data_IF_655884364321
#
_entry.id   IF_655884364321
#
_cell.length_a   1.000
_cell.length_b   1.000
_cell.length_c   1.000
_cell.angle_alpha   90.00
_cell.angle_beta   90.00
_cell.angle_gamma   90.00
#
_symmetry.space_group_name_H-M   'P 1'
#
loop_
_entity.id
_entity.type
_entity.pdbx_description
1 polymer ?
#
# COMPACT_ATOMS: atom_id res chain seq x y z
N UNK A 1 8.51 -15.50 2.02
CA UNK A 1 7.64 -14.73 2.34
C UNK A 1 8.89 -13.10 1.62
N UNK A 2 7.86 -12.46 0.77
CA UNK A 2 8.51 -10.93 -0.07
C UNK A 2 9.23 -10.34 0.77
N UNK A 3 10.03 -9.46 0.88
CA UNK A 3 10.62 -8.17 1.30
C UNK A 3 9.26 -7.01 1.05
N UNK A 4 8.45 -6.96 0.10
CA UNK A 4 7.07 -6.13 0.54
C UNK A 4 6.59 -6.55 1.16
N UNK A 5 5.76 -8.08 1.19
CA UNK A 5 5.00 -8.30 2.24
C UNK A 5 5.35 -8.26 4.03
N UNK A 6 6.92 -8.74 3.95
CA UNK A 6 7.48 -7.76 5.32
C UNK A 6 7.21 -6.67 5.72
N UNK A 7 7.25 -5.52 4.54
CA UNK A 7 7.07 -4.73 5.22
C UNK A 7 5.43 -4.01 5.29
N UNK A 8 4.73 -4.64 4.35
CA UNK A 8 3.08 -4.82 4.85
C UNK A 8 2.74 -5.25 5.89
N UNK A 9 3.19 -6.07 6.49
CA UNK A 9 2.62 -6.92 7.69
C UNK A 9 2.86 -5.59 8.67
N UNK A 10 4.68 -5.31 9.05
CA UNK A 10 4.75 -4.33 9.42
C UNK A 10 4.37 -3.17 9.74
N UNK A 11 3.80 -2.40 8.64
CA UNK A 11 2.78 -1.32 8.39
C UNK A 11 1.12 -1.56 9.20
N UNK A 12 1.30 -2.54 8.83
CA UNK A 12 -0.57 -2.83 8.81
C UNK A 12 -0.79 -2.75 10.41
N UNK A 13 -0.30 -2.92 10.82
CA UNK A 13 -0.50 -2.63 12.71
C UNK A 13 -0.91 -0.86 12.79
N UNK A 14 0.19 -0.47 11.83
CA UNK A 14 -0.50 1.28 11.90
C UNK A 14 -1.33 2.07 10.49
N UNK A 15 -1.43 1.36 10.02
CA UNK A 15 -2.49 1.35 8.89
C UNK A 15 -3.91 1.58 9.34
N UNK A 16 -4.28 1.38 11.10
CA UNK A 16 -5.95 1.38 11.51
C UNK A 16 -6.49 -0.61 10.67
N UNK A 17 -5.59 -1.37 11.54
CA UNK A 17 -6.27 -2.85 11.55
C UNK A 17 -6.33 -2.98 9.51
N UNK A 18 -5.34 -2.92 9.25
CA UNK A 18 -5.24 -4.23 7.85
C UNK A 18 -5.90 -5.30 7.77
N UNK A 19 -7.12 -5.35 7.02
CA UNK A 19 -8.17 -6.47 7.20
C UNK A 19 -7.48 -7.45 6.04
N UNK A 20 -7.07 -8.68 6.35
CA UNK A 20 -6.23 -9.81 5.17
C UNK A 20 -7.87 -9.78 3.85
N UNK A 21 -8.00 -9.69 3.49
CA UNK A 21 -8.98 -9.99 1.99
C UNK A 21 -8.40 -10.91 0.68
N UNK A 22 -9.38 -11.68 0.73
CA UNK A 22 -8.97 -12.28 -0.86
C UNK A 22 -9.40 -11.53 -2.29
N UNK A 23 -8.31 -11.11 -2.72
CA UNK A 23 -8.09 -10.81 -4.16
C UNK A 23 -8.34 -12.02 -4.63
N UNK A 24 -8.81 -11.79 -6.61
CA UNK A 24 -8.11 -12.43 -7.65
C UNK A 24 -6.66 -12.71 -7.64
N UNK A 25 -5.76 -11.94 -7.87
CA UNK A 25 -4.52 -12.16 -7.75
C UNK A 25 -3.73 -12.67 -6.51
N UNK A 26 -4.39 -13.02 -5.48
CA UNK A 26 -3.95 -13.18 -4.69
C UNK A 26 -4.01 -12.82 -3.00
N UNK A 27 -3.60 -13.28 -1.75
CA UNK A 27 -4.18 -12.38 -0.41
C UNK A 27 -3.78 -11.27 -0.17
N UNK A 28 -4.83 -10.09 -0.15
CA UNK A 28 -3.92 -8.89 0.03
C UNK A 28 -4.39 -8.39 1.71
N UNK A 29 -5.04 -6.82 1.74
CA UNK A 29 -5.58 -6.13 2.86
C UNK A 29 -6.13 -4.86 2.28
N UNK A 30 -7.35 -5.00 3.08
CA UNK A 30 -8.41 -3.30 3.05
C UNK A 30 -8.28 -2.63 4.38
N UNK A 31 -7.85 -1.62 4.24
CA UNK A 31 -7.60 -0.12 5.03
C UNK A 31 -8.10 1.23 4.76
N UNK A 32 -8.13 1.68 6.15
CA UNK A 32 -8.43 3.03 5.96
C UNK A 32 -7.66 4.06 4.72
N UNK A 33 -8.17 4.70 3.35
CA UNK A 33 -7.12 5.10 3.05
C UNK A 33 -5.80 6.29 3.72
N UNK A 34 -4.87 6.85 4.12
CA UNK A 34 -4.44 7.50 4.91
C UNK A 34 -4.29 8.98 4.31
N UNK A 35 -4.20 8.84 2.91
CA UNK A 35 -4.54 10.36 2.11
C UNK A 35 -5.97 10.63 2.22
N UNK A 36 -6.92 10.32 2.03
CA UNK A 36 -8.02 10.71 2.25
C UNK A 36 -8.61 11.62 3.61
N UNK A 37 -7.73 10.21 4.61
CA UNK A 37 -8.50 10.87 6.50
C UNK A 37 -8.81 12.25 6.58
N UNK A 38 -8.02 12.83 6.49
CA UNK A 38 -7.64 14.67 6.45
C UNK A 38 -8.76 15.44 5.60
N UNK A 39 -8.78 14.67 4.40
CA UNK A 39 -10.00 15.34 3.38
C UNK A 39 -11.62 14.81 3.81
N UNK A 40 -11.37 13.89 4.57
CA UNK A 40 -12.84 12.95 5.10
C UNK A 40 -13.21 14.24 6.23
N UNK A 41 -14.87 14.81 6.30
CA UNK A 41 -15.00 15.69 7.35
C UNK A 41 -15.93 15.20 8.16
N UNK A 42 -16.60 13.55 7.75
CA UNK A 42 -17.63 12.76 8.54
C UNK A 42 -16.45 11.68 9.39
N UNK A 43 -16.74 11.92 10.57
CA UNK A 43 -15.48 11.20 11.49
C UNK A 43 -16.03 9.13 11.21
N UNK A 44 -17.13 8.99 10.87
CA UNK A 44 -17.41 7.61 10.26
C UNK A 44 -16.64 6.90 9.19
N UNK A 45 -16.41 8.23 8.48
CA UNK A 45 -16.12 7.86 6.96
C UNK A 45 -14.48 7.94 7.16
N UNK A 46 -13.77 8.54 8.10
CA UNK A 46 -12.33 8.48 8.11
C UNK A 46 -11.85 7.12 8.02
N UNK A 47 -12.50 6.60 9.36
CA UNK A 47 -12.26 5.57 9.69
C UNK A 47 -12.45 4.05 8.63
N UNK A 48 -13.40 4.12 7.24
CA UNK A 48 -13.85 3.39 6.44
C UNK A 48 -12.74 2.88 5.81
N UNK A 49 -12.28 1.63 5.18
CA UNK A 49 -11.77 0.69 4.96
C UNK A 49 -12.13 1.13 3.47
N UNK A 50 -11.78 2.30 2.98
CA UNK A 50 -11.65 2.24 1.09
C UNK A 50 -10.53 2.00 0.45
N UNK A 51 -9.79 1.72 1.40
CA UNK A 51 -8.56 1.42 0.43
C UNK A 51 -8.20 -0.22 0.55
N UNK A 52 -6.96 -0.16 -0.81
CA UNK A 52 -6.80 -1.93 -0.54
C UNK A 52 -5.51 -1.82 -1.17
N UNK A 53 -4.85 -3.11 -0.62
CA UNK A 53 -3.67 -3.36 -0.76
C UNK A 53 -3.67 -4.76 -1.51
N UNK A 54 -3.31 -4.86 -2.49
CA UNK A 54 -3.23 -6.32 -3.31
C UNK A 54 -1.84 -6.85 -4.18
N UNK A 55 -2.12 -7.79 -4.16
CA UNK A 55 -0.85 -8.10 -5.21
C UNK A 55 -0.89 -8.07 -6.78
N UNK A 56 0.00 -8.41 -7.43
CA UNK A 56 -0.80 -8.31 -8.83
C UNK A 56 0.07 -9.65 -9.58
N UNK A 57 -0.83 -10.24 -10.19
CA UNK A 57 -0.71 -11.57 -10.39
C UNK A 57 0.30 -11.55 -11.27
N UNK A 58 1.07 -12.69 -11.34
CA UNK A 58 2.63 -12.83 -12.08
C UNK A 58 3.61 -11.83 -11.37
N UNK A 59 3.25 -11.48 -10.43
CA UNK A 59 4.97 -10.10 -10.09
C UNK A 59 4.89 -10.64 -8.31
N UNK A 60 6.14 -9.60 -8.21
CA UNK A 60 6.47 -9.86 -6.82
C UNK A 60 5.77 -8.49 -6.40
N UNK A 61 4.69 -7.58 -7.02
CA UNK A 61 4.38 -6.50 -6.60
C UNK A 61 3.17 -6.49 -6.21
N UNK A 62 3.01 -5.21 -5.15
CA UNK A 62 1.79 -4.96 -4.61
C UNK A 62 1.57 -4.01 -4.59
N UNK A 63 -0.09 -3.59 -5.01
CA UNK A 63 -0.39 -2.03 -5.43
C UNK A 63 -1.55 -1.49 -3.69
N UNK A 64 -1.41 0.07 -4.10
CA UNK A 64 -2.16 0.73 -3.25
C UNK A 64 -3.09 0.78 -4.35
N UNK A 65 -4.38 1.23 -3.67
CA UNK A 65 -5.66 1.43 -4.50
C UNK A 65 -6.74 2.30 -3.71
N UNK A 66 -7.19 3.32 -3.74
CA UNK A 66 -7.82 3.67 -3.15
C UNK A 66 -9.04 4.86 -4.02
N UNK A 67 -10.36 4.51 -4.42
CA UNK A 67 -11.06 5.33 -5.22
C UNK A 67 -12.40 5.35 -4.29
N UNK A 68 -12.82 6.83 -3.72
CA UNK A 68 -13.31 7.15 -2.98
C UNK A 68 -13.95 8.62 -2.98
N UNK A 69 -15.14 8.76 -3.56
CA UNK A 69 -15.41 9.84 -3.59
C UNK A 69 -15.69 10.74 -1.72
N UNK A 70 -15.01 11.55 -1.78
CA UNK A 70 -15.18 12.57 -0.63
C UNK A 70 -16.02 13.03 -0.39
N UNK A 71 -17.23 12.86 0.54
CA UNK A 71 -18.64 12.93 0.42
C UNK A 71 -20.01 12.59 -0.43
N UNK A 72 -19.79 11.54 -0.74
CA UNK A 72 -21.24 10.70 -1.05
C UNK A 72 -21.44 11.43 -2.30
N UNK A 73 -21.11 11.22 -3.47
CA UNK A 73 -21.54 10.87 -4.72
C UNK A 73 -22.38 11.82 -4.92
N UNK A 74 -22.39 13.19 -5.18
CA UNK A 74 -22.41 14.36 -5.96
C UNK A 74 -21.50 14.65 -6.87
N UNK A 75 -21.97 14.94 -8.36
CA UNK A 75 -20.97 15.46 -9.18
C UNK A 75 -19.87 16.77 -8.82
N UNK A 76 -18.92 16.63 -8.87
CA UNK A 76 -18.33 17.72 -8.65
C UNK A 76 -17.48 17.84 -7.61
N UNK A 77 -17.52 17.44 -5.86
CA UNK A 77 -16.91 16.96 -5.08
C UNK A 77 -15.31 16.19 -4.90
N UNK A 78 -14.39 16.86 -4.84
CA UNK A 78 -13.17 16.13 -4.09
C UNK A 78 -13.55 14.64 -4.29
N UNK A 79 -12.54 13.63 -5.16
CA UNK A 79 -12.52 12.36 -4.87
C UNK A 79 -10.82 11.84 -4.61
N UNK A 80 -10.71 11.12 -3.81
CA UNK A 80 -9.59 10.95 -3.24
C UNK A 80 -9.64 9.82 -4.12
N UNK A 81 -8.99 9.68 -5.24
CA UNK A 81 -8.22 8.89 -6.61
C UNK A 81 -6.99 8.37 -5.96
N UNK A 82 -6.43 7.21 -5.65
CA UNK A 82 -4.63 7.04 -5.70
C UNK A 82 -4.76 5.45 -6.30
N UNK A 83 -4.21 5.47 -7.09
CA UNK A 83 -3.46 3.91 -7.69
C UNK A 83 -1.78 4.56 -7.65
N UNK A 84 -1.09 3.43 -6.89
CA UNK A 84 0.27 3.63 -6.77
C UNK A 84 0.80 2.48 -6.56
N UNK A 85 2.13 1.88 -6.94
CA UNK A 85 2.99 0.93 -6.34
C UNK A 85 2.86 1.13 -4.80
N UNK A 86 3.25 -0.33 -4.16
CA UNK A 86 3.75 -0.18 -2.28
C UNK A 86 4.90 0.59 -1.99
N UNK A 87 5.85 0.51 -3.25
CA UNK A 87 7.17 1.36 -2.58
C UNK A 87 7.01 2.67 -2.99
N UNK A 88 6.03 3.23 -4.07
CA UNK A 88 5.48 4.44 -4.01
C UNK A 88 4.31 5.27 -2.76
N UNK A 89 3.81 4.32 -2.32
CA UNK A 89 2.55 4.57 -1.19
C UNK A 89 3.75 4.46 0.33
N UNK A 90 4.60 3.32 0.28
CA UNK A 90 5.02 3.86 1.42
C UNK A 90 6.31 5.09 1.48
N UNK A 91 6.82 5.33 0.61
CA UNK A 91 7.67 6.93 0.11
C UNK A 91 6.70 7.94 0.90
N UNK A 92 5.62 8.13 0.57
CA UNK A 92 4.83 9.17 1.04
C UNK A 92 4.19 9.26 1.89
N UNK A 93 3.63 7.78 2.80
CA UNK A 93 3.21 7.81 3.86
C UNK A 93 3.84 7.30 4.77
N UNK A 94 4.90 6.73 4.78
CA UNK A 94 6.06 6.72 5.92
C UNK A 94 8.05 6.79 5.34
N UNK A 95 8.45 8.03 4.83
CA UNK A 95 9.26 7.83 4.16
C UNK A 95 10.41 7.05 5.16
N UNK A 96 10.37 7.13 6.22
CA UNK A 96 11.78 6.31 7.09
C UNK A 96 11.47 4.58 6.52
N UNK A 97 10.73 4.47 6.48
CA UNK A 97 10.18 2.75 6.66
C UNK A 97 10.57 2.66 4.75
N UNK A 98 10.35 3.55 4.43
CA UNK A 98 10.65 3.47 2.85
C UNK A 98 12.59 3.59 2.66
N UNK A 99 12.88 3.97 3.13
CA UNK A 99 14.36 4.44 3.41
C UNK A 99 14.76 2.84 3.46
N UNK A 100 14.44 1.55 4.06
CA UNK A 100 15.03 0.80 5.06
C UNK A 100 14.14 -0.47 3.81
N UNK A 101 13.03 -0.35 3.41
CA UNK A 101 12.53 -1.05 2.09
C UNK A 101 13.15 -1.01 0.92
N UNK A 102 13.71 0.01 0.49
CA UNK A 102 14.38 0.41 -0.63
C UNK A 102 15.87 -0.69 -0.35
N UNK A 103 16.65 0.00 0.45
CA UNK A 103 17.75 -0.40 1.24
C UNK A 103 17.86 -2.13 1.33
N UNK A 104 16.95 -2.66 2.09
CA UNK A 104 16.60 -4.45 2.00
C UNK A 104 16.81 -4.78 0.54
N UNK A 105 16.09 -3.78 -0.16
CA UNK A 105 15.30 -4.52 -1.77
C UNK A 105 16.57 -4.26 -2.54
N UNK A 106 17.48 -3.46 -2.36
CA UNK A 106 19.02 -3.30 -2.74
C UNK A 106 19.74 -4.35 -2.51
N UNK A 107 19.83 -4.53 -1.13
CA UNK A 107 20.84 -5.65 -0.88
C UNK A 107 20.37 -7.15 -0.93
N UNK A 108 19.24 -7.19 -1.35
CA UNK A 108 18.59 -8.57 -1.58
C UNK A 108 18.87 -8.83 -3.22
N UNK A 109 19.36 -8.03 -4.05
CA UNK A 109 19.37 -7.68 -4.99
C UNK A 109 21.13 -7.71 -5.57
N UNK A 110 21.96 -7.85 -4.71
CA UNK A 110 23.80 -7.57 -4.42
C UNK A 110 23.94 -9.09 -4.60
N UNK A 111 23.08 -9.95 -3.42
CA UNK A 111 23.10 -10.97 -3.03
C UNK A 111 23.10 -11.89 -3.92
N UNK A 112 22.14 -11.71 -5.00
CA UNK A 112 21.76 -12.59 -6.20
C UNK A 112 22.27 -12.51 -7.55
N UNK A 113 23.41 -11.56 -7.68
CA UNK A 113 24.01 -11.48 -8.67
C UNK A 113 25.21 -12.94 -8.51
N UNK A 114 25.22 -13.89 -9.79
CA UNK A 114 25.73 -14.57 -9.69
C UNK A 114 26.97 -13.66 -9.87
N UNK A 115 28.08 -14.38 -9.19
CA UNK A 115 29.35 -13.54 -8.87
C UNK A 115 29.68 -14.31 -10.43
N UNK A 116 30.38 -13.87 -11.98
CA UNK A 116 31.35 -14.14 -12.31
C UNK A 116 32.39 -14.65 -12.54
N UNK A 117 32.69 -15.86 -12.63
CA UNK A 117 34.21 -16.17 -12.43
C UNK A 117 35.08 -15.52 -13.08
N UNK A 118 35.89 -14.95 -13.25
CA UNK A 118 37.03 -14.10 -13.90
C UNK A 118 37.70 -15.71 -14.15
#
# INVERSE_FOLDING_TARGET
MTITEKYIEMIALSLLHCQRKQFRDGMGCTLACPFCREAQKRESKKNEKCASLYPVEGTFNHFFSCNRGLNGGVQGVHSCNYTMRFSTFLKHWNPPQYRNYVGEKELGKKNNQPGFPD
#
